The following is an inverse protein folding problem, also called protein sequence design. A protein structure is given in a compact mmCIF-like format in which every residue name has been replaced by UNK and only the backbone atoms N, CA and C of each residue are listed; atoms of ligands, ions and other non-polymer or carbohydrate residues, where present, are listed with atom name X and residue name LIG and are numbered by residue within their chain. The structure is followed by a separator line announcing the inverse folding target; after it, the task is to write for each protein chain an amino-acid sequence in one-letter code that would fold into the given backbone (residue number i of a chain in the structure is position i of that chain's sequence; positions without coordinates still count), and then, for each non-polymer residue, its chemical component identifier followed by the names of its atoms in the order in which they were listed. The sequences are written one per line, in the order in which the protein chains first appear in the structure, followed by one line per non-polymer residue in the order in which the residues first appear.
data_IF_502575573150
#
_entry.id   IF_502575573150
#
_cell.length_a   1.000
_cell.length_b   1.000
_cell.length_c   1.000
_cell.angle_alpha   90.00
_cell.angle_beta   90.00
_cell.angle_gamma   90.00
#
_symmetry.space_group_name_H-M   'P 1'
#
loop_
_entity.id
_entity.type
_entity.pdbx_description
1 polymer ?
#
# COMPACT_ATOMS: atom_id res chain seq x y z
N UNK A 1 12.09 10.16 -6.11
CA UNK A 1 12.16 9.39 -6.87
C UNK A 1 11.68 9.99 -8.81
N UNK A 2 10.34 10.19 -8.54
CA UNK A 2 9.79 11.25 -9.20
C UNK A 2 10.73 12.10 -10.10
N UNK A 3 11.33 13.21 -8.97
CA UNK A 3 12.07 14.15 -8.98
C UNK A 3 13.47 13.86 -9.90
N UNK A 4 14.16 12.64 -10.16
CA UNK A 4 14.90 12.01 -10.85
C UNK A 4 15.82 11.31 -9.93
N UNK A 5 15.95 10.99 -8.58
CA UNK A 5 16.88 9.92 -7.60
C UNK A 5 16.35 8.72 -8.42
N UNK A 6 18.25 8.11 -8.22
CA UNK A 6 18.52 6.83 -8.79
C UNK A 6 18.98 6.12 -8.22
N UNK A 7 18.34 4.41 -8.27
CA UNK A 7 18.63 3.48 -7.47
C UNK A 7 19.28 2.48 -7.82
N UNK A 8 20.75 2.14 -7.15
CA UNK A 8 21.95 1.42 -7.29
C UNK A 8 21.98 -0.18 -6.69
N UNK A 9 22.84 -1.00 -7.25
CA UNK A 9 23.19 -1.91 -6.17
C UNK A 9 24.42 -2.47 -5.43
N UNK A 10 24.99 -3.17 -4.93
CA UNK A 10 25.73 -2.89 -3.79
C UNK A 10 27.48 -2.58 -4.57
N UNK A 11 27.37 -2.61 -5.73
CA UNK A 11 28.33 -2.24 -7.16
C UNK A 11 27.95 -1.19 -7.31
N UNK A 12 27.47 0.39 -6.97
CA UNK A 12 26.26 1.36 -7.47
C UNK A 12 26.54 0.51 -8.83
N UNK A 13 26.15 0.01 -9.29
CA UNK A 13 25.35 -0.19 -10.83
C UNK A 13 23.49 -0.07 -10.83
N UNK A 14 23.36 1.35 -11.61
CA UNK A 14 21.57 0.99 -11.57
C UNK A 14 21.37 -0.56 -12.39
N UNK A 15 20.09 -0.69 -11.38
CA UNK A 15 19.30 -1.88 -11.81
C UNK A 15 18.24 -1.75 -12.32
N UNK A 16 17.38 -0.58 -12.05
CA UNK A 16 15.48 -0.70 -12.29
C UNK A 16 15.15 0.95 -12.99
N UNK A 17 14.13 0.79 -13.10
CA UNK A 17 13.64 1.95 -13.85
C UNK A 17 13.01 2.54 -12.74
N UNK A 18 13.37 3.57 -12.11
CA UNK A 18 12.56 4.17 -10.47
C UNK A 18 11.36 4.63 -10.96
N UNK A 19 10.87 4.36 -12.04
CA UNK A 19 9.58 5.52 -12.51
C UNK A 19 8.67 4.22 -12.38
N UNK A 20 8.80 2.54 -12.66
CA UNK A 20 7.69 1.39 -12.65
C UNK A 20 6.72 1.91 -11.29
N UNK A 21 5.57 1.50 -11.44
CA UNK A 21 4.45 1.33 -10.94
C UNK A 21 5.37 0.93 -9.33
N UNK A 22 4.59 1.05 -7.81
CA UNK A 22 5.38 0.91 -7.20
C UNK A 22 5.35 -0.24 -6.64
N UNK A 23 4.36 -1.13 -6.64
CA UNK A 23 4.31 -2.80 -6.50
C UNK A 23 5.74 -3.20 -7.38
N UNK A 24 5.77 -3.38 -8.66
CA UNK A 24 6.63 -3.86 -9.62
C UNK A 24 7.95 -3.16 -8.94
N UNK A 25 8.17 -1.84 -8.65
CA UNK A 25 9.60 -1.30 -8.34
C UNK A 25 10.22 -2.23 -6.56
N UNK A 26 9.13 -1.96 -5.61
CA UNK A 26 9.17 -2.80 -4.39
C UNK A 26 9.78 -4.29 -5.37
N UNK A 27 9.39 -4.79 -5.83
CA UNK A 27 9.38 -6.21 -6.00
C UNK A 27 10.67 -6.48 -6.41
N UNK A 28 11.43 -5.17 -7.37
CA UNK A 28 12.81 -5.12 -7.80
C UNK A 28 13.69 -5.19 -7.29
N UNK A 29 13.52 -4.20 -6.43
CA UNK A 29 14.30 -3.32 -5.16
C UNK A 29 14.59 -5.27 -4.13
N UNK A 30 13.68 -5.78 -3.49
CA UNK A 30 13.39 -6.78 -2.97
C UNK A 30 14.59 -8.16 -4.05
N UNK A 31 14.07 -8.52 -4.87
CA UNK A 31 15.29 -9.21 -6.12
C UNK A 31 16.41 -9.00 -5.86
N UNK A 32 16.57 -7.53 -6.07
CA UNK A 32 18.04 -7.04 -6.16
C UNK A 32 18.61 -7.32 -4.62
N UNK A 33 18.03 -6.68 -3.40
CA UNK A 33 18.64 -7.42 -1.99
C UNK A 33 18.72 -8.64 -1.82
N UNK A 34 18.00 -9.62 -2.47
CA UNK A 34 18.45 -11.11 -2.59
C UNK A 34 19.58 -11.95 -3.17
N UNK A 35 19.32 -10.66 -4.65
CA UNK A 35 20.52 -11.20 -5.34
C UNK A 35 21.89 -10.70 -4.99
N UNK A 36 22.31 -9.25 -4.11
CA UNK A 36 22.97 -8.66 -3.51
C UNK A 36 23.42 -9.60 -2.19
N UNK A 37 22.86 -10.02 -0.85
CA UNK A 37 22.89 -10.56 -0.03
C UNK A 37 22.66 -9.57 0.73
N UNK A 38 22.08 -8.45 0.48
CA UNK A 38 22.11 -7.24 1.26
C UNK A 38 20.93 -7.01 1.82
N UNK A 39 20.71 -6.35 2.95
CA UNK A 39 19.34 -5.48 3.43
C UNK A 39 18.61 -4.16 3.22
N UNK A 40 19.61 -3.96 2.36
CA UNK A 40 18.66 -2.29 1.25
C UNK A 40 19.60 -2.56 0.13
N UNK A 41 18.86 -1.28 -0.49
CA UNK A 41 20.18 -1.15 -1.73
C UNK A 41 19.84 0.41 -1.81
N UNK A 42 20.98 0.83 -2.25
CA UNK A 42 21.55 2.62 -2.48
C UNK A 42 20.59 3.79 -3.51
N UNK A 43 19.93 4.49 -3.17
CA UNK A 43 19.41 5.48 -3.20
C UNK A 43 20.24 6.81 -3.46
N UNK A 44 20.22 7.64 -4.72
CA UNK A 44 21.41 8.87 -4.97
C UNK A 44 20.39 9.95 -5.38
N UNK A 45 20.27 11.27 -4.73
CA UNK A 45 19.44 12.27 -4.36
C UNK A 45 20.02 13.50 -5.13
N UNK A 46 21.43 13.38 -5.49
CA UNK A 46 22.76 14.59 -6.22
C UNK A 46 22.34 14.18 -7.70
N UNK A 47 21.48 13.77 -8.33
CA UNK A 47 20.73 13.99 -9.41
C UNK A 47 19.36 14.90 -9.75
N UNK A 48 18.89 15.12 -8.30
CA UNK A 48 18.34 16.46 -7.96
C UNK A 48 18.79 17.35 -7.58
N UNK A 49 18.45 18.33 -8.41
CA UNK A 49 19.22 19.48 -8.10
C UNK A 49 18.76 20.25 -6.69
N UNK A 50 20.25 20.98 -6.01
CA UNK A 50 20.22 20.99 -4.51
C UNK A 50 19.32 21.95 -4.15
N UNK A 51 18.55 22.65 -4.90
CA UNK A 51 17.74 24.28 -4.42
C UNK A 51 16.61 23.18 -4.41
N UNK A 52 15.94 22.72 -6.00
CA UNK A 52 14.63 21.86 -5.31
C UNK A 52 14.59 20.41 -4.22
N UNK A 53 15.84 20.31 -4.07
CA UNK A 53 15.80 19.14 -3.21
C UNK A 53 15.03 19.62 -1.41
N UNK A 54 16.02 20.57 -1.37
CA UNK A 54 15.95 21.46 -0.21
C UNK A 54 14.63 22.03 -0.21
N UNK A 55 14.12 22.76 -1.15
CA UNK A 55 12.39 23.34 -1.30
C UNK A 55 11.34 22.27 -1.20
N UNK A 56 11.63 20.79 -1.74
CA UNK A 56 10.58 19.91 -1.93
C UNK A 56 10.84 18.53 -0.94
N UNK A 57 11.93 18.49 -0.17
CA UNK A 57 12.02 17.35 0.52
C UNK A 57 13.01 17.51 1.96
N UNK A 58 12.36 18.94 2.40
CA UNK A 58 13.54 19.38 3.48
C UNK A 58 13.32 18.28 5.08
N UNK A 59 12.55 17.95 5.25
CA UNK A 59 12.05 16.98 6.30
C UNK A 59 13.16 15.44 5.76
N UNK A 60 13.07 15.03 4.67
CA UNK A 60 13.95 14.19 4.39
C UNK A 60 15.40 14.55 4.48
N UNK A 61 15.72 15.72 4.04
CA UNK A 61 17.07 16.26 4.15
C UNK A 61 17.36 15.95 5.69
N UNK A 62 16.88 16.71 6.33
CA UNK A 62 17.25 17.00 7.90
C UNK A 62 17.07 15.44 8.54
N UNK A 63 15.74 14.61 8.27
CA UNK A 63 15.89 13.36 8.67
C UNK A 63 16.98 12.68 8.69
N UNK A 64 17.67 12.58 7.27
CA UNK A 64 19.32 11.82 6.47
C UNK A 64 20.02 12.73 7.21
N UNK A 65 20.31 13.62 7.63
CA UNK A 65 21.14 14.89 8.31
C UNK A 65 21.43 13.69 9.60
N UNK A 66 20.52 13.79 10.33
CA UNK A 66 20.10 13.02 11.82
C UNK A 66 20.60 11.77 12.28
N UNK A 67 20.28 11.03 10.72
CA UNK A 67 20.58 9.74 10.57
C UNK A 67 22.54 9.77 10.16
N UNK A 68 23.34 10.60 10.26
CA UNK A 68 24.12 10.84 9.61
C UNK A 68 24.84 10.51 8.12
N UNK A 69 24.16 10.69 7.01
CA UNK A 69 23.76 10.97 5.81
C UNK A 69 24.25 12.56 5.26
N UNK A 70 24.95 12.81 4.30
CA UNK A 70 24.34 14.11 3.72
C UNK A 70 24.12 13.61 2.45
N UNK A 71 22.74 14.01 2.43
CA UNK A 71 22.26 13.55 0.77
C UNK A 71 22.81 13.95 -0.48
N UNK A 72 23.33 15.30 0.05
CA UNK A 72 23.66 16.12 -0.88
C UNK A 72 25.52 15.49 -1.99
N UNK A 73 26.11 14.90 -0.61
CA UNK A 73 27.15 13.99 -1.11
C UNK A 73 27.22 12.73 -1.04
N UNK A 74 26.57 11.70 -0.53
CA UNK A 74 26.37 10.14 -0.73
C UNK A 74 25.15 10.19 -1.26
N UNK A 75 25.17 8.68 -1.49
CA UNK A 75 24.36 7.52 -1.59
C UNK A 75 23.23 7.67 0.22
N UNK A 76 22.03 7.12 0.32
CA UNK A 76 21.48 6.72 1.33
C UNK A 76 21.11 4.89 1.11
N UNK A 77 20.73 4.33 1.89
CA UNK A 77 20.56 3.09 1.99
C UNK A 77 19.08 3.69 2.15
N UNK A 78 18.01 2.40 1.48
CA UNK A 78 16.61 2.37 1.33
C UNK A 78 16.25 0.88 0.81
N UNK A 79 14.91 0.78 1.93
CA UNK A 79 14.34 -0.61 1.81
C UNK A 79 12.78 0.02 1.36
N UNK A 80 12.13 -1.08 0.68
CA UNK A 80 10.48 -0.99 0.44
C UNK A 80 9.88 -1.04 1.95
N UNK A 81 9.34 -0.11 2.29
CA UNK A 81 8.22 -0.13 3.50
C UNK A 81 6.91 -0.22 3.30
N UNK A 82 5.79 -0.71 3.99
CA UNK A 82 4.31 -0.38 3.21
C UNK A 82 4.21 1.40 3.83
N UNK A 83 3.24 1.34 2.75
CA UNK A 83 2.85 3.32 3.24
C UNK A 83 1.37 3.64 2.93
N UNK A 84 1.33 2.32 2.40
CA UNK A 84 -0.90 2.56 2.42
C UNK A 84 -1.18 1.27 2.35
N UNK A 85 -2.23 1.12 2.69
CA UNK A 85 -2.98 -0.58 2.88
C UNK A 85 -4.25 -0.12 1.60
N UNK A 86 -4.18 -1.00 0.55
CA UNK A 86 -4.98 -0.95 -0.52
C UNK A 86 -6.19 -1.97 0.16
N UNK A 87 -7.36 -2.07 0.39
CA UNK A 87 -8.27 -3.06 0.68
C UNK A 87 -9.00 -2.76 1.91
N UNK A 88 -9.27 -3.37 3.00
CA UNK A 88 -9.74 -3.24 4.03
C UNK A 88 -11.34 -3.67 4.28
N UNK A 89 -11.89 -2.98 4.84
CA UNK A 89 -13.55 -3.19 5.30
C UNK A 89 -14.29 -2.41 4.19
N UNK A 90 -15.01 -3.31 3.40
CA UNK A 90 -15.90 -3.33 1.96
C UNK A 90 -17.00 -2.65 2.61
N UNK A 91 -17.16 -1.88 1.82
CA UNK A 91 -18.17 -0.37 1.83
C UNK A 91 -18.62 -0.20 0.38
N UNK A 92 -20.08 0.22 0.23
CA UNK A 92 -20.67 0.32 -1.06
C UNK A 92 -19.91 2.44 -1.39
N UNK A 93 -20.49 2.67 -2.22
CA UNK A 93 -20.51 4.04 -2.48
C UNK A 93 -20.88 5.19 -1.83
N UNK A 94 -21.05 4.61 -0.62
CA UNK A 94 -21.52 6.26 0.71
C UNK A 94 -21.15 5.39 1.96
N UNK A 95 -20.03 4.87 1.73
CA UNK A 95 -19.42 3.69 2.71
C UNK A 95 -20.00 2.99 3.92
N UNK A 96 -21.37 2.50 3.54
CA UNK A 96 -21.70 1.48 4.22
C UNK A 96 -21.21 0.33 4.49
N UNK A 97 -21.13 -0.53 5.47
CA UNK A 97 -20.42 -1.59 5.27
C UNK A 97 -21.63 -2.80 5.16
N UNK A 98 -20.81 -3.92 5.23
CA UNK A 98 -22.37 -4.86 5.44
C UNK A 98 -23.38 -5.29 6.67
N UNK A 99 -22.44 -4.99 7.42
CA UNK A 99 -23.33 -3.93 8.85
C UNK A 99 -24.22 -2.41 8.96
N UNK A 100 -25.55 -3.17 9.19
CA UNK A 100 -26.55 -2.18 9.70
C UNK A 100 -26.13 -1.05 10.16
N UNK A 101 -25.88 0.30 9.95
CA UNK A 101 -25.50 1.22 10.60
C UNK A 101 -23.65 2.03 11.06
N UNK A 102 -22.95 0.70 10.50
CA UNK A 102 -21.81 0.78 10.44
C UNK A 102 -21.08 1.06 9.10
N UNK A 103 -20.36 2.38 9.52
CA UNK A 103 -19.34 2.63 8.21
C UNK A 103 -18.07 2.98 8.39
N UNK A 104 -17.33 2.35 6.88
CA UNK A 104 -15.92 2.59 7.38
C UNK A 104 -15.58 3.83 6.37
N UNK A 105 -14.33 4.63 6.20
CA UNK A 105 -14.04 5.83 5.52
C UNK A 105 -12.32 5.67 5.41
N UNK A 106 -12.23 6.34 4.64
CA UNK A 106 -10.11 6.59 4.65
C UNK A 106 -9.74 4.94 4.39
N UNK A 107 -8.44 5.03 4.84
CA UNK A 107 -7.23 3.68 4.51
C UNK A 107 -8.09 2.56 5.54
N UNK A 108 -9.27 2.54 6.10
CA UNK A 108 -9.23 1.62 6.26
C UNK A 108 -10.34 0.66 5.49
N UNK A 109 -11.33 1.32 4.76
CA UNK A 109 -12.08 0.95 4.07
C UNK A 109 -12.28 0.62 2.53
N UNK A 110 -12.69 -0.18 2.05
CA UNK A 110 -12.70 -1.05 0.80
C UNK A 110 -13.89 -0.71 -0.28
N UNK A 111 -13.81 0.57 -0.89
CA UNK A 111 -14.30 1.16 -1.83
C UNK A 111 -14.05 1.01 -2.95
N UNK A 112 -13.25 0.22 -3.15
CA UNK A 112 -12.64 0.05 -5.12
C UNK A 112 -11.82 0.52 -5.65
N UNK A 113 -12.11 2.34 -5.29
CA UNK A 113 -11.15 3.16 -6.22
C UNK A 113 -10.11 3.01 -6.54
N UNK A 114 -9.18 2.25 -5.30
CA UNK A 114 -7.88 2.16 -5.33
C UNK A 114 -7.67 0.88 -6.10
N UNK A 115 -8.47 0.01 -6.25
CA UNK A 115 -8.05 -1.54 -7.01
C UNK A 115 -6.97 -2.15 -6.40
N UNK A 116 -5.52 -2.77 -6.95
CA UNK A 116 -4.70 -3.15 -6.66
C UNK A 116 -3.60 -2.23 -5.93
N UNK A 117 -3.69 -0.79 -6.66
CA UNK A 117 -2.13 -0.43 -6.76
C UNK A 117 -3.05 1.46 -6.53
N UNK A 118 -3.02 1.84 -5.55
CA UNK A 118 -3.49 3.59 -5.44
C UNK A 118 -2.63 4.82 -6.37
N UNK A 119 -2.74 5.37 -6.84
CA UNK A 119 -2.16 6.23 -7.94
C UNK A 119 -2.00 7.23 -6.70
N UNK A 120 -0.80 7.57 -6.89
CA UNK A 120 0.28 8.90 -5.98
C UNK A 120 -1.25 9.84 -5.48
N UNK A 121 -0.97 10.18 -3.92
CA UNK A 121 -1.65 11.08 -3.47
C UNK A 121 -3.24 11.57 -3.36
N UNK A 122 -4.09 10.16 -3.63
CA UNK A 122 -5.28 10.46 -4.13
C UNK A 122 -5.98 9.75 -2.41
N UNK A 123 -5.07 8.88 -1.85
CA UNK A 123 -5.61 8.46 -0.22
C UNK A 123 -6.48 9.85 0.13
N UNK A 124 -5.75 10.95 0.29
CA UNK A 124 -6.25 12.09 0.95
C UNK A 124 -7.52 12.79 0.19
N UNK A 125 -8.19 12.51 -0.86
CA UNK A 125 -9.31 12.83 -1.71
C UNK A 125 -9.99 12.41 -1.82
N UNK A 126 -9.87 10.56 -1.70
CA UNK A 126 -10.62 9.60 -1.31
C UNK A 126 -11.10 9.81 0.50
N UNK A 127 -10.46 9.59 1.14
CA UNK A 127 -11.04 9.94 2.62
C UNK A 127 -11.73 11.28 2.78
N UNK A 128 -11.25 12.58 1.87
CA UNK A 128 -12.64 13.32 2.29
C UNK A 128 -14.02 13.19 1.35
N UNK A 129 -13.53 12.72 0.16
CA UNK A 129 -14.87 12.45 -0.80
C UNK A 129 -15.61 11.81 0.36
N UNK A 130 -14.99 10.03 0.79
CA UNK A 130 -16.35 9.33 1.08
C UNK A 130 -16.52 9.70 2.56
N UNK A 131 -15.72 9.68 3.56
CA UNK A 131 -16.17 10.48 4.71
C UNK A 131 -17.44 11.83 4.09
N UNK A 132 -17.18 12.93 3.43
CA UNK A 132 -18.23 14.06 3.67
C UNK A 132 -19.91 13.05 2.67
N UNK A 133 -20.33 11.72 2.40
CA UNK A 133 -20.94 11.14 1.99
C UNK A 133 -21.42 10.14 2.98
N UNK A 134 -20.74 9.82 3.49
CA UNK A 134 -20.88 8.94 4.86
C UNK A 134 -21.53 9.92 6.22
N UNK A 135 -21.18 11.01 6.21
CA UNK A 135 -21.60 12.12 7.15
C UNK A 135 -22.63 12.38 6.76
N UNK A 136 -22.87 12.67 5.72
CA UNK A 136 -24.56 13.22 4.50
C UNK A 136 -25.74 11.89 5.39
N UNK A 137 -25.29 10.43 4.64
CA UNK A 137 -26.37 9.88 5.35
C UNK A 137 -26.46 9.61 6.43
N UNK A 138 -25.27 9.98 7.21
CA UNK A 138 -25.62 9.89 8.50
C UNK A 138 -26.47 10.98 9.41
N UNK A 139 -26.73 11.81 8.63
CA UNK A 139 -27.16 13.03 9.05
C UNK A 139 -28.65 13.30 9.14
N UNK A 140 -28.81 12.27 7.64
CA UNK A 140 -30.54 12.20 7.09
C UNK A 140 -31.04 10.83 7.63
N UNK A 141 -29.85 10.21 8.53
CA UNK A 141 -30.73 9.01 9.31
C UNK A 141 -31.15 9.26 10.55
N UNK A 142 -32.69 9.54 10.83
CA UNK A 142 -33.17 10.33 11.86
C UNK A 142 -33.97 9.34 13.09
N UNK A 143 -33.67 7.93 12.96
CA UNK A 143 -33.70 7.26 13.76
C UNK A 143 -33.09 6.94 15.26
N UNK A 144 -33.17 6.97 16.24
CA UNK A 144 -33.27 6.64 17.67
C UNK A 144 -32.15 5.50 17.59
N UNK A 145 -31.10 5.71 17.57
CA UNK A 145 -30.39 4.31 18.26
C UNK A 145 -30.77 3.58 19.46
N UNK A 146 -31.54 2.79 19.61
CA UNK A 146 -31.84 2.06 20.51
C UNK A 146 -30.03 1.15 21.09
N UNK A 147 -29.27 1.54 22.22
CA UNK A 147 -28.53 1.01 22.78
C UNK A 147 -28.91 -0.80 23.41
N UNK A 148 -28.23 -1.55 23.01
CA UNK A 148 -28.78 -2.64 23.18
C UNK A 148 -27.68 -3.03 24.42
N UNK A 149 -27.43 -2.79 25.51
CA UNK A 149 -26.50 -2.93 26.86
C UNK A 149 -26.14 -4.49 26.93
N UNK A 150 -27.41 -5.01 26.61
CA UNK A 150 -27.02 -6.97 26.85
C UNK A 150 -26.10 -7.28 25.85
N UNK A 151 -25.78 -6.95 24.62
CA UNK A 151 -24.95 -7.52 23.55
C UNK A 151 -23.81 -7.23 24.01
N UNK A 152 -23.18 -5.97 24.66
CA UNK A 152 -21.85 -6.15 25.53
C UNK A 152 -21.56 -6.86 26.40
N UNK A 153 -22.48 -7.50 27.69
CA UNK A 153 -22.33 -8.09 28.30
C UNK A 153 -22.46 -9.50 28.15
N UNK A 154 -22.52 -9.57 26.64
CA UNK A 154 -22.69 -11.39 26.54
C UNK A 154 -21.26 -11.06 25.71
N UNK A 155 -20.12 -10.24 25.31
CA UNK A 155 -19.24 -10.54 25.18
C UNK A 155 -18.37 -11.15 26.04
N UNK A 156 -17.88 -12.24 25.82
CA UNK A 156 -16.33 -12.75 26.74
C UNK A 156 -15.34 -12.28 26.41
N UNK A 157 -14.93 -10.67 27.70
CA UNK A 157 -13.43 -10.15 27.18
C UNK A 157 -12.45 -11.15 27.87
N UNK A 158 -12.33 -12.69 28.32
CA UNK A 158 -11.54 -12.94 28.80
C UNK A 158 -10.60 -13.73 27.67
N UNK A 159 -11.48 -13.45 26.25
CA UNK A 159 -10.86 -13.39 24.54
C UNK A 159 -9.57 -12.50 24.34
N UNK A 160 -9.85 -11.16 25.34
CA UNK A 160 -8.92 -10.20 25.12
C UNK A 160 -7.67 -10.12 26.61
N UNK A 161 -7.90 -10.89 27.38
CA UNK A 161 -7.24 -10.65 28.25
C UNK A 161 -5.63 -10.90 27.88
N UNK A 162 -5.54 -11.35 26.89
CA UNK A 162 -3.77 -11.02 26.44
C UNK A 162 -3.69 -10.30 25.07
N UNK A 163 -3.83 -9.35 25.05
CA UNK A 163 -4.10 -8.43 23.66
C UNK A 163 -3.03 -8.38 23.04
N UNK A 164 -1.56 -8.89 23.43
CA UNK A 164 -0.39 -8.82 22.50
C UNK A 164 -0.30 -10.20 21.75
N UNK A 165 -0.92 -11.31 22.33
CA UNK A 165 -1.03 -12.60 22.26
C UNK A 165 -2.33 -12.91 20.74
N UNK A 166 -3.40 -12.13 21.52
CA UNK A 166 -4.53 -12.12 20.22
C UNK A 166 -4.17 -11.01 18.95
N UNK A 167 -3.57 -10.39 19.15
CA UNK A 167 -2.70 -9.36 18.09
C UNK A 167 -1.80 -10.25 17.26
N UNK A 168 -1.05 -10.81 17.90
CA UNK A 168 0.25 -11.92 17.11
C UNK A 168 -0.49 -12.69 16.28
N UNK A 169 -1.96 -13.52 17.12
CA UNK A 169 -2.58 -14.45 15.80
C UNK A 169 -3.21 -14.27 14.88
N UNK A 170 -4.25 -12.97 15.11
CA UNK A 170 -4.26 -12.64 14.12
C UNK A 170 -3.61 -11.57 12.74
N UNK A 171 -2.48 -11.05 13.29
CA UNK A 171 -1.10 -10.53 12.52
C UNK A 171 -0.64 -12.23 11.33
N UNK A 172 -0.57 -13.20 12.18
CA UNK A 172 -0.28 -14.25 11.44
C UNK A 172 -1.28 -14.39 10.39
N UNK A 173 -2.61 -14.88 10.27
CA UNK A 173 -3.40 -14.79 10.20
C UNK A 173 -3.68 -13.92 8.65
N UNK A 174 -3.77 -12.68 9.12
CA UNK A 174 -3.83 -11.87 7.58
C UNK A 174 -2.82 -12.22 6.99
N UNK A 175 -1.34 -12.09 7.30
CA UNK A 175 -0.65 -12.55 6.60
C UNK A 175 -0.35 -13.96 5.50
N UNK A 176 -0.96 -15.11 6.21
CA UNK A 176 -1.25 -16.26 5.27
C UNK A 176 -2.37 -15.64 4.29
N UNK A 177 -3.42 -15.22 4.82
CA UNK A 177 -4.58 -14.51 3.78
C UNK A 177 -3.86 -14.10 3.01
N UNK A 178 -3.26 -13.23 2.74
CA UNK A 178 -2.29 -12.19 2.23
C UNK A 178 -1.41 -13.32 0.93
N UNK A 179 -1.01 -14.03 1.37
CA UNK A 179 0.33 -14.85 0.55
C UNK A 179 -0.73 -15.53 -0.38
N UNK A 180 -1.37 -16.23 0.81
CA UNK A 180 -2.88 -17.37 -0.69
C UNK A 180 -3.26 -16.34 -1.40
N UNK A 181 -4.03 -15.04 -1.33
CA UNK A 181 -4.68 -14.41 -2.16
C UNK A 181 -3.76 -13.81 -3.27
N UNK A 182 -2.21 -13.49 -2.98
CA UNK A 182 -1.37 -12.83 -3.97
C UNK A 182 -0.98 -14.04 -4.76
N UNK A 183 -0.96 -15.85 -4.04
CA UNK A 183 -0.59 -16.69 -4.82
C UNK A 183 -1.98 -17.16 -6.07
N UNK A 184 -3.55 -17.10 -5.27
CA UNK A 184 -3.91 -16.95 -6.45
C UNK A 184 -3.89 -16.07 -7.72
N UNK A 185 -3.94 -14.75 -7.54
CA UNK A 185 -3.60 -13.44 -8.10
C UNK A 185 -2.50 -13.96 -9.22
N UNK A 186 -1.61 -13.98 -9.16
CA UNK A 186 -0.15 -14.96 -9.62
C UNK A 186 -0.67 -15.97 -10.90
N UNK A 187 -1.77 -16.96 -10.17
CA UNK A 187 -2.37 -17.85 -11.31
C UNK A 187 -3.36 -16.97 -12.24
N UNK A 188 -4.22 -16.41 -11.76
CA UNK A 188 -4.98 -15.72 -12.71
C UNK A 188 -4.73 -14.82 -13.83
N UNK A 189 -3.09 -14.18 -13.44
CA UNK A 189 -2.41 -13.39 -14.34
C UNK A 189 -1.27 -14.06 -15.08
N UNK A 190 -1.04 -15.24 -14.95
CA UNK A 190 -0.55 -16.53 -15.95
C UNK A 190 -0.95 -16.76 -16.86
N UNK A 191 -2.88 -17.56 -15.91
CA UNK A 191 -3.52 -17.59 -17.45
C UNK A 191 -4.09 -16.68 -18.46
N UNK A 192 -3.98 -15.41 -17.77
CA UNK A 192 -4.62 -14.47 -18.72
C UNK A 192 -2.99 -14.37 -19.83
N UNK A 193 -2.10 -14.28 -19.26
CA UNK A 193 -0.76 -14.12 -20.11
C UNK A 193 -0.92 -15.18 -21.33
N UNK A 194 -0.66 -15.82 -21.07
CA UNK A 194 -1.07 -17.79 -22.14
C UNK A 194 -1.93 -17.46 -22.69
N UNK A 195 -3.59 -16.83 -22.61
CA UNK A 195 -4.41 -16.61 -23.56
C UNK A 195 -4.46 -15.58 -24.29
N UNK A 196 -3.65 -14.57 -23.56
CA UNK A 196 -3.20 -13.28 -24.38
C UNK A 196 -1.98 -13.49 -25.85
N UNK A 197 -1.01 -14.91 -25.12
CA UNK A 197 0.25 -15.20 -26.24
C UNK A 197 -0.86 -15.92 -27.32
N UNK A 198 -1.83 -16.94 -26.85
CA UNK A 198 -2.12 -17.87 -27.74
C UNK A 198 -3.11 -17.06 -28.68
N UNK A 199 -3.89 -16.01 -28.26
CA UNK A 199 -4.76 -15.40 -29.01
C UNK A 199 -3.98 -14.13 -30.15
N UNK A 200 -2.87 -13.91 -29.90
CA UNK A 200 -1.84 -13.34 -30.85
C UNK A 200 -1.60 -14.29 -31.44
N UNK A 201 -0.60 -15.24 -31.61
CA UNK A 201 -0.57 -16.58 -32.84
C UNK A 201 -1.49 -16.69 -32.95
N UNK A 202 -2.89 -17.07 -32.98
CA UNK A 202 -4.35 -17.46 -33.69
C UNK A 202 -4.00 -16.23 -34.87
N UNK A 203 -3.88 -15.11 -34.66
CA UNK A 203 -4.56 -13.47 -34.83
C UNK A 203 -2.93 -13.36 -36.48
N UNK A 204 -2.37 -14.26 -35.96
CA UNK A 204 -0.81 -13.96 -36.69
C UNK A 204 -0.87 -15.25 -38.06
N UNK A 205 -1.73 -16.14 -37.91
CA UNK A 205 -2.10 -17.06 -38.90
C UNK A 205 -3.32 -17.02 -39.54
N UNK A 206 -4.25 -16.10 -39.77
CA UNK A 206 -5.40 -15.47 -40.49
C UNK A 206 -4.81 -14.05 -41.13
N UNK A 207 -3.82 -13.55 -41.19
CA UNK A 207 -3.41 -12.54 -41.95
C UNK A 207 -1.55 -12.99 -42.82
#
# INVERSE_FOLDING_TARGET
RGEGAKLYDKNMKRFVNELLPRDLLAEEIYKQMAKDGTDHVWEDLRTIPREELMEHFPNIVEHCREMGYDVTKECIPVVPAQHYFMGGVWVDHESHTSMERLYAVGETACNGVHGKNRLASNSLLESLVFAKRAAKQMSEQKEKISTAPELFAAIDRSIYADAAALASRYHEYVREAIIAADAKMQQVQDARTKATVAFRKQCAQVG
#
